data_IF_864798543032
#
_entry.id   IF_864798543032
#
_cell.length_a   1.000
_cell.length_b   1.000
_cell.length_c   1.000
_cell.angle_alpha   90.00
_cell.angle_beta   90.00
_cell.angle_gamma   90.00
#
_symmetry.space_group_name_H-M   'P 1'
#
loop_
_entity.id
_entity.type
_entity.pdbx_description
1 polymer ?
#
# COMPACT_ATOMS: atom_id res chain seq x y z
N UNK A 1 -10.00 14.93 17.62
CA UNK A 1 -11.30 14.40 17.46
C UNK A 1 -11.31 13.26 18.00
N UNK A 2 -11.64 12.55 19.24
CA UNK A 2 -11.38 11.44 19.58
C UNK A 2 -12.65 10.21 18.85
N UNK A 3 -12.58 9.72 17.94
CA UNK A 3 -13.32 8.79 17.22
C UNK A 3 -13.51 7.42 17.93
N UNK A 4 -13.98 7.32 19.01
CA UNK A 4 -14.09 6.13 19.90
C UNK A 4 -14.81 5.33 18.78
N UNK A 5 -14.20 4.05 18.33
CA UNK A 5 -15.01 3.03 17.72
C UNK A 5 -16.09 2.60 17.76
N UNK A 6 -17.22 2.19 17.22
CA UNK A 6 -18.82 1.48 17.30
C UNK A 6 -18.63 0.24 17.32
N UNK A 7 -16.95 -0.54 17.32
CA UNK A 7 -17.09 -1.80 17.67
C UNK A 7 -17.04 -1.99 19.00
N UNK A 8 -17.77 -3.48 19.25
CA UNK A 8 -17.52 -4.11 20.73
C UNK A 8 -16.58 -4.94 20.54
N UNK A 9 -15.67 -4.45 20.84
CA UNK A 9 -14.16 -5.26 21.40
C UNK A 9 -13.83 -6.62 22.09
N UNK A 10 -14.99 -6.30 23.28
CA UNK A 10 -15.36 -7.66 24.00
C UNK A 10 -15.88 -8.67 23.71
N UNK A 11 -16.66 -8.69 23.07
CA UNK A 11 -17.75 -9.62 21.66
C UNK A 11 -16.30 -10.10 20.47
N UNK A 12 -15.47 -9.53 20.17
CA UNK A 12 -14.70 -10.11 19.09
C UNK A 12 -13.27 -10.96 19.84
N UNK A 13 -13.17 -10.20 20.82
CA UNK A 13 -11.70 -10.75 21.45
C UNK A 13 -12.44 -12.24 22.08
N UNK A 14 -14.08 -12.57 22.31
CA UNK A 14 -14.49 -13.70 23.36
C UNK A 14 -14.77 -14.86 22.15
N UNK A 15 -14.92 -14.13 20.32
CA UNK A 15 -15.21 -14.76 19.51
C UNK A 15 -14.35 -15.83 19.33
N UNK A 16 -14.86 -17.51 19.00
CA UNK A 16 -13.91 -18.30 18.84
C UNK A 16 -13.52 -18.50 17.38
N UNK A 17 -12.70 -19.32 16.53
CA UNK A 17 -12.34 -19.17 15.05
C UNK A 17 -13.27 -19.70 14.66
N UNK A 18 -14.01 -20.86 14.99
CA UNK A 18 -14.97 -21.52 14.18
C UNK A 18 -16.62 -20.79 13.73
N UNK A 19 -16.05 -19.76 15.12
CA UNK A 19 -17.83 -18.96 14.39
C UNK A 19 -17.54 -17.58 13.61
N UNK A 20 -16.43 -17.53 13.18
CA UNK A 20 -16.08 -16.91 12.24
C UNK A 20 -16.40 -16.91 10.61
N UNK A 21 -17.68 -16.57 10.32
CA UNK A 21 -17.71 -16.55 8.86
C UNK A 21 -16.83 -16.43 7.92
N UNK A 22 -16.38 -17.20 6.93
CA UNK A 22 -15.65 -17.16 6.18
C UNK A 22 -15.99 -17.30 4.49
N UNK A 23 -17.67 -17.43 4.87
CA UNK A 23 -18.44 -18.17 3.49
C UNK A 23 -18.02 -17.32 2.07
N UNK A 24 -16.92 -16.07 2.34
CA UNK A 24 -17.30 -15.04 1.30
C UNK A 24 -15.65 -15.33 0.55
N UNK A 25 -14.88 -15.96 1.56
CA UNK A 25 -13.33 -15.74 1.16
C UNK A 25 -12.87 -17.20 1.64
N UNK A 26 -12.60 -18.06 0.56
CA UNK A 26 -12.61 -19.58 0.87
C UNK A 26 -11.22 -19.48 1.57
N UNK A 27 -10.48 -20.75 2.97
CA UNK A 27 -9.39 -20.53 3.24
C UNK A 27 -8.51 -20.70 2.31
N UNK A 28 -7.29 -20.31 2.51
CA UNK A 28 -6.02 -20.26 1.99
C UNK A 28 -5.29 -22.11 2.37
N UNK A 29 -5.01 -22.46 1.26
CA UNK A 29 -4.36 -23.74 1.44
C UNK A 29 -2.64 -23.95 0.72
N UNK A 30 -1.89 -24.79 1.23
CA UNK A 30 -0.72 -24.98 1.47
C UNK A 30 0.02 -24.85 -0.09
N UNK A 31 -0.89 -24.82 -0.71
CA UNK A 31 -0.78 -24.73 -2.48
C UNK A 31 -0.55 -23.06 -3.05
N UNK A 32 -1.14 -22.59 -2.46
CA UNK A 32 -1.15 -20.68 -2.37
C UNK A 32 0.04 -20.15 -1.90
N UNK A 33 0.74 -20.83 -0.49
CA UNK A 33 1.56 -20.47 0.09
C UNK A 33 3.18 -21.02 -0.77
N UNK A 34 3.06 -21.53 -1.50
CA UNK A 34 3.71 -22.71 -2.60
C UNK A 34 4.57 -21.65 -3.64
N UNK A 35 3.36 -20.86 -3.66
CA UNK A 35 3.65 -19.89 -4.87
C UNK A 35 3.86 -18.64 -4.45
N UNK A 36 3.23 -18.18 -3.18
CA UNK A 36 3.31 -16.49 -3.03
C UNK A 36 4.85 -15.82 -2.58
N UNK A 37 5.21 -15.26 -3.50
CA UNK A 37 6.05 -14.39 -3.45
C UNK A 37 5.64 -13.06 -2.23
N UNK A 38 6.73 -13.23 -0.95
CA UNK A 38 7.04 -11.95 -0.17
C UNK A 38 7.49 -10.99 -0.96
N UNK A 39 6.98 -10.15 -1.09
CA UNK A 39 7.53 -8.40 -2.14
C UNK A 39 7.43 -7.99 -0.82
N UNK A 40 8.61 -7.88 0.36
CA UNK A 40 9.26 -6.94 1.58
C UNK A 40 9.22 -5.34 0.44
N UNK A 41 8.69 -4.40 0.79
CA UNK A 41 8.19 -3.54 0.61
C UNK A 41 10.38 -2.84 0.61
N UNK A 42 10.90 -2.62 -0.44
CA UNK A 42 12.09 -2.08 -0.68
C UNK A 42 12.03 -0.99 0.07
N UNK A 43 13.09 -0.38 1.20
CA UNK A 43 13.58 0.93 1.66
C UNK A 43 13.18 1.70 0.49
N UNK A 44 12.42 3.00 0.83
CA UNK A 44 13.00 4.70 0.11
C UNK A 44 14.24 4.74 0.47
N UNK A 45 15.53 4.75 -0.56
CA UNK A 45 16.58 5.87 -0.48
C UNK A 45 16.24 7.55 -0.45
N UNK A 46 16.48 8.15 0.77
CA UNK A 46 16.68 9.64 0.69
C UNK A 46 17.66 10.31 -0.38
N UNK A 47 16.96 11.01 -1.19
CA UNK A 47 18.22 11.34 -2.32
C UNK A 47 17.45 13.29 -2.08
N UNK A 48 18.57 13.77 -2.49
CA UNK A 48 18.57 15.63 -2.86
C UNK A 48 19.05 15.43 -4.29
N UNK A 49 17.61 15.88 -5.29
CA UNK A 49 17.57 15.79 -6.45
C UNK A 49 17.04 17.56 -6.71
N UNK A 50 17.98 18.08 -8.07
CA UNK A 50 17.02 18.95 -8.45
C UNK A 50 16.10 18.46 -9.45
N UNK A 51 15.06 19.36 -9.99
CA UNK A 51 13.56 19.49 -10.38
C UNK A 51 13.17 20.85 -10.95
N UNK A 52 13.00 20.99 -11.93
CA UNK A 52 12.30 22.68 -12.47
C UNK A 52 11.46 22.84 -12.02
N UNK A 53 11.15 24.19 -11.34
CA UNK A 53 10.41 24.95 -10.93
C UNK A 53 8.80 24.65 -11.23
N UNK A 54 9.20 24.58 -12.62
CA UNK A 54 7.63 24.96 -13.33
C UNK A 54 6.78 23.42 -12.86
N UNK A 55 7.48 22.36 -12.85
CA UNK A 55 7.72 20.90 -12.51
C UNK A 55 6.91 20.48 -10.80
N UNK A 56 7.68 21.49 -10.25
CA UNK A 56 7.74 21.43 -9.38
C UNK A 56 6.10 21.88 -8.28
N UNK A 57 6.28 23.20 -8.67
CA UNK A 57 4.44 23.72 -8.83
C UNK A 57 3.17 22.83 -9.07
N UNK A 58 3.62 22.66 -10.83
CA UNK A 58 2.45 21.81 -11.42
C UNK A 58 2.36 20.37 -10.11
N UNK A 59 3.41 19.41 -9.83
CA UNK A 59 3.02 18.65 -8.94
C UNK A 59 2.21 19.22 -7.42
N UNK A 60 2.92 19.89 -6.94
CA UNK A 60 2.06 20.69 -5.56
C UNK A 60 0.94 21.06 -6.14
N UNK A 61 0.46 21.66 -7.19
CA UNK A 61 -0.88 22.05 -7.16
C UNK A 61 -2.12 20.61 -7.21
N UNK A 62 -1.12 19.69 -7.43
CA UNK A 62 -1.93 18.42 -7.63
C UNK A 62 -2.40 17.59 -6.44
N UNK A 63 -2.54 18.76 -4.77
CA UNK A 63 -2.43 18.42 -3.48
C UNK A 63 -1.67 18.27 -2.77
N UNK A 64 -1.72 17.40 -1.59
CA UNK A 64 -0.43 16.18 -0.91
C UNK A 64 -0.08 15.57 -1.12
N UNK A 65 0.66 15.40 -0.62
CA UNK A 65 1.57 13.75 -1.49
C UNK A 65 2.23 13.63 -2.62
N UNK A 66 3.22 15.50 -2.89
CA UNK A 66 3.52 15.47 -4.49
C UNK A 66 5.02 14.61 -4.21
N UNK A 67 5.31 14.57 -3.41
CA UNK A 67 7.06 13.54 -3.06
C UNK A 67 6.62 11.96 -3.48
N UNK A 68 5.06 11.34 -2.80
CA UNK A 68 4.69 10.45 -3.30
C UNK A 68 4.45 10.15 -4.85
N UNK A 69 3.84 10.72 -5.39
CA UNK A 69 3.70 11.56 -6.88
C UNK A 69 5.01 11.39 -8.28
N UNK A 70 6.11 11.56 -7.62
CA UNK A 70 7.34 11.94 -8.00
C UNK A 70 7.93 10.66 -8.22
N UNK A 71 7.82 9.75 -7.33
CA UNK A 71 8.20 8.52 -7.11
C UNK A 71 7.37 7.67 -8.18
N UNK A 72 5.94 7.68 -7.98
CA UNK A 72 4.96 6.89 -8.84
C UNK A 72 5.51 7.45 -10.05
N UNK A 73 5.87 8.17 -10.68
CA UNK A 73 6.03 8.72 -12.26
C UNK A 73 7.03 7.92 -12.59
N UNK A 74 8.23 7.99 -11.46
CA UNK A 74 9.83 7.82 -11.79
C UNK A 74 9.74 6.08 -12.06
N UNK A 75 8.91 5.70 -11.66
CA UNK A 75 8.50 3.77 -11.00
C UNK A 75 8.20 3.55 -12.35
N UNK A 76 6.84 4.10 -12.89
CA UNK A 76 6.19 3.55 -14.14
C UNK A 76 7.18 3.95 -15.55
N UNK A 77 7.83 4.64 -15.29
CA UNK A 77 8.71 5.13 -16.53
C UNK A 77 9.79 4.29 -16.54
N UNK A 78 10.44 3.55 -15.08
CA UNK A 78 11.71 2.83 -15.04
C UNK A 78 10.46 1.55 -15.49
N UNK A 79 9.77 1.05 -15.03
CA UNK A 79 8.90 -0.54 -15.62
C UNK A 79 8.78 0.05 -17.22
N UNK A 80 8.37 1.10 -17.92
CA UNK A 80 8.23 1.05 -19.11
C UNK A 80 9.45 1.02 -19.99
N UNK A 81 10.66 1.23 -18.96
CA UNK A 81 12.03 1.16 -20.31
C UNK A 81 12.60 0.06 -19.63
N UNK A 82 12.48 -0.68 -19.14
CA UNK A 82 12.47 -2.18 -18.64
C UNK A 82 11.84 -3.25 -19.38
N UNK A 83 10.93 -3.17 -20.05
CA UNK A 83 9.65 -3.90 -20.61
C UNK A 83 9.94 -3.75 -22.13
N UNK A 84 11.28 -3.00 -22.35
CA UNK A 84 11.47 -2.65 -23.47
C UNK A 84 12.78 -3.38 -24.13
#
# INVERSE_FOLDING_TARGET
MNTKSLTDWDKVRAMQDEEIDTSDIAPLDDHFFKNAKLRMPEGKTLITIRVDSDVLEWLKSQGKGYQTKINAILRTYMEEVQDR
#
